data_IF_199863407741
#
_entry.id   IF_199863407741
#
_cell.length_a   1.000
_cell.length_b   1.000
_cell.length_c   1.000
_cell.angle_alpha   90.00
_cell.angle_beta   90.00
_cell.angle_gamma   90.00
#
_symmetry.space_group_name_H-M   'P 1'
#
loop_
_entity.id
_entity.type
_entity.pdbx_description
1 polymer ?
#
# COMPACT_ATOMS: atom_id res chain seq x y z
N UNK A 1 -17.83 21.15 1.95
CA UNK A 1 -17.44 19.96 1.26
C UNK A 1 -16.83 18.62 2.27
N UNK A 2 -15.43 19.34 2.10
CA UNK A 2 -14.56 18.19 3.57
C UNK A 2 -15.07 18.42 4.59
N UNK A 3 -16.28 18.73 5.49
CA UNK A 3 -16.98 18.81 6.80
C UNK A 3 -18.22 17.38 6.62
N UNK A 4 -18.37 17.50 5.53
CA UNK A 4 -19.40 16.45 5.17
C UNK A 4 -18.79 14.78 5.46
N UNK A 5 -17.77 14.88 5.30
CA UNK A 5 -17.24 13.45 5.54
C UNK A 5 -17.18 13.16 7.09
N UNK A 6 -17.29 13.87 8.03
CA UNK A 6 -17.75 14.18 9.52
C UNK A 6 -19.31 13.93 9.78
N UNK A 7 -20.49 13.82 8.43
CA UNK A 7 -22.00 14.00 9.04
C UNK A 7 -22.27 12.33 9.63
N UNK A 8 -23.10 12.52 10.27
CA UNK A 8 -23.97 11.41 10.76
C UNK A 8 -25.01 10.49 9.85
N UNK A 9 -25.29 11.29 8.78
CA UNK A 9 -26.00 10.74 7.57
C UNK A 9 -24.80 9.88 6.66
N UNK A 10 -24.96 8.69 6.53
CA UNK A 10 -24.68 8.23 5.84
C UNK A 10 -24.19 8.75 3.98
N UNK A 11 -25.64 8.89 3.74
CA UNK A 11 -25.81 9.52 2.12
C UNK A 11 -24.59 11.06 2.05
N UNK A 12 -24.80 11.57 2.94
CA UNK A 12 -23.90 12.80 2.90
C UNK A 12 -22.35 12.47 2.70
N UNK A 13 -21.76 11.35 3.40
CA UNK A 13 -20.55 11.23 3.56
C UNK A 13 -20.60 10.44 1.85
N UNK A 14 -21.03 9.35 1.54
CA UNK A 14 -21.19 9.08 -0.23
C UNK A 14 -21.19 10.13 -1.24
N UNK A 15 -22.02 10.74 -1.01
CA UNK A 15 -21.19 11.70 -2.08
C UNK A 15 -20.61 12.89 -1.61
N UNK A 16 -19.88 13.20 -0.96
CA UNK A 16 -18.81 13.94 -0.07
C UNK A 16 -17.41 12.67 -1.39
N UNK A 17 -17.27 11.52 -0.79
CA UNK A 17 -16.35 10.33 -1.64
C UNK A 17 -16.47 10.74 -2.93
N UNK A 18 -17.68 10.64 -3.20
CA UNK A 18 -17.69 10.67 -4.62
C UNK A 18 -17.33 11.76 -4.95
N UNK A 19 -18.06 13.24 -4.60
CA UNK A 19 -17.42 14.46 -4.96
C UNK A 19 -15.92 14.37 -5.31
N UNK A 20 -15.24 14.09 -4.01
CA UNK A 20 -13.70 14.07 -3.98
C UNK A 20 -13.18 13.38 -5.07
N UNK A 21 -13.36 12.11 -5.33
CA UNK A 21 -12.78 10.87 -6.38
C UNK A 21 -13.03 11.76 -8.13
N UNK A 22 -13.97 12.30 -8.14
CA UNK A 22 -13.96 12.93 -9.18
C UNK A 22 -13.31 14.61 -9.52
N UNK A 23 -13.41 15.27 -8.42
CA UNK A 23 -12.22 16.37 -8.36
C UNK A 23 -10.95 16.23 -8.54
N UNK A 24 -10.28 14.83 -8.15
CA UNK A 24 -9.00 14.13 -8.40
C UNK A 24 -8.65 14.18 -9.85
N UNK A 25 -9.82 13.88 -10.65
CA UNK A 25 -9.69 13.73 -12.04
C UNK A 25 -9.32 15.54 -13.05
N UNK A 26 -10.26 16.17 -12.22
CA UNK A 26 -10.65 17.55 -12.65
C UNK A 26 -8.88 18.57 -12.27
N UNK A 27 -8.47 17.86 -11.30
CA UNK A 27 -7.13 18.34 -10.81
C UNK A 27 -7.80 19.98 -9.51
N UNK A 28 -9.23 19.77 -9.11
CA UNK A 28 -9.64 21.17 -8.33
C UNK A 28 -8.49 21.26 -7.40
N UNK A 29 -8.52 22.68 -7.10
CA UNK A 29 -7.77 22.69 -5.80
C UNK A 29 -8.49 22.22 -4.57
N UNK A 30 -7.34 21.66 -3.70
CA UNK A 30 -7.21 21.54 -2.07
C UNK A 30 -7.98 20.17 -2.22
N UNK A 31 -7.86 19.50 -3.56
CA UNK A 31 -8.78 17.68 -3.17
C UNK A 31 -7.92 16.83 -2.33
N UNK A 32 -6.68 17.16 -2.43
CA UNK A 32 -5.96 16.18 -1.15
C UNK A 32 -6.12 15.97 0.10
N UNK A 33 -6.97 17.94 0.54
CA UNK A 33 -8.03 17.95 1.76
C UNK A 33 -8.20 16.87 2.23
N UNK A 34 -9.40 17.03 1.02
CA UNK A 34 -10.48 15.61 1.19
C UNK A 34 -9.66 14.44 1.31
N UNK A 35 -9.28 13.59 0.57
CA UNK A 35 -8.53 12.39 0.95
C UNK A 35 -7.44 12.29 1.95
N UNK A 36 -7.02 13.37 2.14
CA UNK A 36 -6.32 12.75 3.61
C UNK A 36 -7.49 12.80 5.09
N UNK A 37 -8.43 14.03 4.75
CA UNK A 37 -9.71 13.29 5.70
C UNK A 37 -10.37 12.32 5.81
N UNK A 38 -10.83 11.70 4.57
CA UNK A 38 -11.02 10.55 4.07
C UNK A 38 -10.44 9.39 4.45
N UNK A 39 -9.21 9.53 4.68
CA UNK A 39 -8.18 8.14 4.94
C UNK A 39 -8.66 7.39 6.48
N UNK A 40 -8.66 8.22 7.21
CA UNK A 40 -9.51 7.30 8.61
C UNK A 40 -10.93 6.24 8.74
N UNK A 41 -11.18 7.06 7.43
CA UNK A 41 -12.91 6.25 7.27
C UNK A 41 -12.83 4.97 7.32
N UNK A 42 -11.76 4.01 6.67
CA UNK A 42 -11.21 3.42 6.72
C UNK A 42 -11.70 2.01 7.57
N UNK A 43 -11.73 2.47 8.66
CA UNK A 43 -11.95 2.03 9.85
C UNK A 43 -13.17 1.96 10.66
N UNK A 44 -14.17 2.56 9.68
CA UNK A 44 -15.45 2.54 9.81
C UNK A 44 -16.43 1.23 9.76
N UNK A 45 -15.87 0.32 10.46
CA UNK A 45 -16.52 -1.27 10.35
C UNK A 45 -17.87 -1.26 10.48
N UNK A 46 -18.18 -0.10 10.93
CA UNK A 46 -20.59 -0.08 11.29
C UNK A 46 -20.76 0.34 9.64
N UNK A 47 -19.97 0.82 9.08
CA UNK A 47 -20.69 1.72 7.61
C UNK A 47 -19.76 0.72 6.48
N UNK A 48 -19.99 -0.59 6.07
CA UNK A 48 -19.26 -1.14 4.89
C UNK A 48 -19.33 -0.22 3.80
N UNK A 49 -20.32 0.33 3.17
CA UNK A 49 -20.73 1.46 2.08
C UNK A 49 -19.16 2.73 1.73
N UNK A 50 -19.55 2.84 3.26
CA UNK A 50 -19.06 4.01 3.12
C UNK A 50 -16.67 3.77 3.46
N UNK A 51 -16.33 2.89 3.93
CA UNK A 51 -15.59 2.07 3.29
C UNK A 51 -14.79 1.94 1.96
N UNK A 52 -15.69 1.17 1.04
CA UNK A 52 -15.97 0.74 0.21
C UNK A 52 -16.07 1.79 -0.97
N UNK A 53 -16.41 2.57 -0.71
CA UNK A 53 -16.10 4.06 -1.54
C UNK A 53 -15.25 4.79 -0.99
N UNK A 54 -14.76 4.57 0.18
CA UNK A 54 -13.27 5.79 0.45
C UNK A 54 -12.62 4.62 -0.37
N UNK A 55 -11.71 3.21 -0.58
CA UNK A 55 -11.19 2.19 -0.89
C UNK A 55 -11.42 2.07 -2.86
N UNK A 56 -12.50 2.61 -3.30
CA UNK A 56 -12.76 3.08 -4.62
C UNK A 56 -12.07 4.37 -5.48
N UNK A 57 -12.57 5.87 -3.87
CA UNK A 57 -11.93 6.87 -4.31
C UNK A 57 -9.82 6.66 -4.23
N UNK A 58 -8.90 6.12 -3.09
CA UNK A 58 -7.78 5.70 -3.19
C UNK A 58 -7.42 4.67 -4.66
N UNK A 59 -8.13 3.77 -4.81
CA UNK A 59 -7.59 3.00 -6.07
C UNK A 59 -8.00 3.87 -7.34
N UNK A 60 -8.81 4.23 -7.27
CA UNK A 60 -9.42 5.16 -8.75
C UNK A 60 -8.11 6.53 -9.15
N UNK A 61 -7.57 6.81 -7.74
CA UNK A 61 -6.71 8.20 -7.75
C UNK A 61 -5.73 7.17 -7.82
N UNK A 62 -4.92 6.63 -7.62
CA UNK A 62 -3.70 6.09 -7.35
C UNK A 62 -3.43 4.40 -8.40
N UNK A 63 -4.09 3.46 -8.88
CA UNK A 63 -4.32 2.53 -9.70
C UNK A 63 -4.65 2.86 -10.71
N UNK A 64 -6.70 3.15 -10.57
CA UNK A 64 -7.28 2.62 -11.85
C UNK A 64 -6.48 3.93 -13.05
N UNK A 65 -6.20 5.43 -12.83
CA UNK A 65 -6.06 6.37 -13.64
C UNK A 65 -4.95 5.92 -14.22
N UNK A 66 -4.29 4.75 -14.02
CA UNK A 66 -2.63 4.41 -14.48
C UNK A 66 -2.48 3.20 -15.34
N UNK A 67 -3.75 2.26 -15.48
CA UNK A 67 -3.89 0.73 -16.27
C UNK A 67 -4.80 1.97 -17.47
N UNK A 68 -4.12 1.59 -18.55
CA UNK A 68 -4.67 2.12 -20.10
C UNK A 68 -4.08 0.40 -20.01
N UNK A 69 -5.48 0.22 -21.14
CA UNK A 69 -5.15 -1.26 -21.92
C UNK A 69 -3.71 -1.24 -22.45
N UNK A 70 -3.02 -1.51 -21.64
CA UNK A 70 -1.83 -1.94 -22.60
C UNK A 70 -1.49 -3.07 -23.06
N UNK A 71 -1.52 -3.30 -24.64
CA UNK A 71 -1.24 -4.27 -25.57
C UNK A 71 -0.04 -5.03 -25.45
N UNK A 72 1.04 -4.37 -24.77
CA UNK A 72 2.23 -4.83 -24.73
C UNK A 72 2.93 -5.14 -23.37
N UNK A 73 3.46 -5.57 -23.22
CA UNK A 73 4.31 -6.57 -21.68
C UNK A 73 4.65 -5.48 -21.27
N UNK A 74 5.74 -3.92 -22.12
CA UNK A 74 6.79 -3.36 -21.56
C UNK A 74 6.24 -2.17 -21.52
N UNK A 75 5.02 -1.81 -21.78
CA UNK A 75 4.00 -0.59 -21.60
C UNK A 75 3.14 -0.93 -19.80
N UNK A 76 2.80 -2.52 -19.94
CA UNK A 76 2.16 -2.88 -18.57
C UNK A 76 3.21 -2.83 -17.17
N UNK A 77 4.42 -3.09 -17.53
CA UNK A 77 5.75 -3.35 -16.54
C UNK A 77 5.73 -1.18 -16.36
N UNK A 78 5.64 -0.59 -17.12
CA UNK A 78 5.97 0.80 -17.46
C UNK A 78 4.73 1.30 -16.20
N UNK A 79 3.98 0.89 -16.83
CA UNK A 79 2.30 1.53 -15.81
C UNK A 79 2.17 1.26 -14.46
N UNK A 80 2.85 -0.58 -14.20
CA UNK A 80 2.99 -1.31 -13.11
C UNK A 80 3.71 -0.27 -11.92
N UNK A 81 4.91 0.07 -13.06
CA UNK A 81 5.98 0.93 -12.18
C UNK A 81 5.94 2.42 -11.93
N UNK A 82 5.22 2.77 -12.70
CA UNK A 82 4.17 4.43 -12.26
C UNK A 82 3.33 4.44 -10.75
N UNK A 83 1.94 3.19 -10.79
CA UNK A 83 1.56 2.98 -9.74
C UNK A 83 2.48 2.97 -9.13
N UNK A 84 3.30 2.11 -8.85
CA UNK A 84 4.13 1.72 -7.38
C UNK A 84 4.63 2.86 -6.98
N UNK A 85 5.12 4.21 -7.80
CA UNK A 85 6.09 5.42 -7.44
C UNK A 85 4.69 5.94 -7.09
N UNK A 86 3.24 5.98 -7.30
CA UNK A 86 2.68 6.72 -6.61
C UNK A 86 2.14 6.46 -5.69
N UNK A 87 2.64 4.89 -5.42
CA UNK A 87 1.67 4.42 -4.00
C UNK A 87 3.04 4.79 -2.82
N UNK A 88 4.02 4.81 -3.61
CA UNK A 88 5.54 4.86 -2.32
C UNK A 88 5.12 6.47 -1.81
N UNK A 89 4.93 7.26 -3.04
CA UNK A 89 4.68 8.94 -2.60
C UNK A 89 3.53 8.99 -1.79
N UNK A 90 2.79 8.23 -1.63
CA UNK A 90 1.80 8.19 -0.54
C UNK A 90 2.46 7.95 0.92
N UNK A 91 3.29 7.06 1.28
CA UNK A 91 3.81 6.96 2.63
C UNK A 91 4.53 8.20 2.81
N UNK A 92 5.76 8.89 1.89
CA UNK A 92 6.16 10.05 2.39
C UNK A 92 5.80 10.91 2.88
N UNK A 93 6.33 11.35 3.95
CA UNK A 93 6.46 12.85 4.62
C UNK A 93 4.77 12.15 5.47
N UNK A 94 4.17 11.27 5.15
CA UNK A 94 3.12 10.54 5.88
C UNK A 94 3.33 10.53 7.47
N UNK A 95 2.21 11.16 8.56
CA UNK A 95 2.09 10.93 10.24
C UNK A 95 2.03 9.50 10.91
N UNK A 96 2.12 8.96 11.47
CA UNK A 96 1.85 7.56 12.03
C UNK A 96 0.81 7.39 11.88
N UNK A 97 -0.22 8.38 12.36
CA UNK A 97 -1.51 8.07 11.93
C UNK A 97 -2.14 7.66 11.01
N UNK A 98 -1.28 8.81 9.80
CA UNK A 98 -1.58 8.47 8.07
C UNK A 98 -1.27 6.77 7.92
N UNK A 99 0.12 6.55 8.11
CA UNK A 99 0.69 5.22 7.71
C UNK A 99 -0.16 4.23 8.68
N UNK A 100 -0.86 4.31 9.66
CA UNK A 100 -1.79 3.25 10.38
C UNK A 100 -2.61 2.96 9.61
N UNK A 101 -3.45 4.24 9.28
CA UNK A 101 -4.51 4.15 8.01
C UNK A 101 -4.27 3.52 6.90
N UNK A 102 -2.76 3.67 6.22
CA UNK A 102 -2.20 3.32 4.89
C UNK A 102 -1.99 1.97 4.77
N UNK A 103 -1.79 1.54 5.93
CA UNK A 103 -1.59 -0.31 6.32
C UNK A 103 -2.86 -0.59 6.08
N UNK A 104 -4.07 -0.44 6.99
CA UNK A 104 -5.37 -0.57 6.84
C UNK A 104 -6.03 -0.71 5.24
N UNK A 105 -5.32 0.63 4.51
CA UNK A 105 -6.22 0.82 3.40
C UNK A 105 -5.80 -0.72 2.10
N UNK A 106 -4.24 -0.47 2.18
CA UNK A 106 -3.47 -1.55 1.72
C UNK A 106 -3.75 -2.90 1.81
N UNK A 107 -4.15 -3.02 3.06
CA UNK A 107 -4.65 -4.42 3.56
C UNK A 107 -6.04 -4.37 2.68
N UNK A 108 -6.99 -3.49 2.72
CA UNK A 108 -8.39 -3.69 1.97
C UNK A 108 -8.00 -3.78 0.78
N UNK A 109 -7.08 -3.30 -0.15
CA UNK A 109 -6.61 -3.17 -1.59
C UNK A 109 -6.57 -4.49 -1.85
N UNK A 110 -5.91 -5.41 -1.13
CA UNK A 110 -5.15 -6.63 -1.24
C UNK A 110 -5.84 -7.75 -1.09
N UNK A 111 -7.09 -7.59 -0.64
CA UNK A 111 -8.22 -8.71 -0.09
C UNK A 111 -9.71 -8.20 -0.68
N UNK A 112 -9.92 -8.52 -2.24
CA UNK A 112 -11.17 -7.80 -2.73
C UNK A 112 -11.88 -8.92 -3.33
N UNK A 113 -11.13 -10.70 -3.08
CA UNK A 113 -11.96 -11.84 -3.97
C UNK A 113 -12.96 -12.62 -3.01
N UNK A 114 -13.46 -11.88 -1.73
CA UNK A 114 -14.44 -12.41 -1.27
C UNK A 114 -15.65 -11.60 -1.56
N UNK A 115 -16.07 -10.20 -2.03
CA UNK A 115 -16.91 -9.49 -1.98
C UNK A 115 -17.16 -9.49 -3.72
N UNK A 116 -18.05 -9.78 -4.22
CA UNK A 116 -18.21 -9.69 -5.48
C UNK A 116 -18.80 -8.52 -6.27
N UNK A 117 -19.08 -7.74 -5.06
CA UNK A 117 -19.12 -6.13 -5.51
C UNK A 117 -17.96 -5.17 -5.89
N UNK A 118 -16.81 -6.05 -5.69
CA UNK A 118 -15.44 -4.80 -5.30
C UNK A 118 -14.24 -6.13 -6.51
N UNK A 119 -14.72 -7.16 -7.55
CA UNK A 119 -14.20 -7.62 -8.25
C UNK A 119 -13.07 -7.16 -8.85
N UNK A 120 -13.19 -5.46 -9.37
CA UNK A 120 -12.50 -4.67 -9.95
C UNK A 120 -11.33 -3.67 -8.79
N UNK A 121 -11.51 -3.77 -7.86
CA UNK A 121 -10.90 -3.02 -6.72
C UNK A 121 -9.39 -3.66 -6.02
N UNK A 122 -8.37 -3.43 -6.82
CA UNK A 122 -7.07 -4.59 -6.18
C UNK A 122 -6.34 -4.12 -6.99
N UNK A 123 -4.91 -4.08 -6.52
CA UNK A 123 -3.53 -4.08 -6.74
C UNK A 123 -2.97 -4.94 -7.55
N UNK A 124 -2.98 -4.57 -9.20
CA UNK A 124 -2.55 -5.20 -10.02
C UNK A 124 -1.40 -6.46 -9.74
N UNK A 125 -1.22 -7.62 -9.81
CA UNK A 125 -0.07 -8.56 -9.48
C UNK A 125 1.73 -7.53 -10.18
N UNK A 126 1.48 -6.65 -11.27
CA UNK A 126 2.75 -6.28 -11.93
C UNK A 126 3.59 -5.68 -10.45
N UNK A 127 2.36 -4.24 -10.15
CA UNK A 127 2.80 -3.71 -9.26
C UNK A 127 3.40 -3.76 -7.89
N UNK A 128 3.20 -5.26 -7.58
CA UNK A 128 4.02 -5.98 -6.57
C UNK A 128 5.29 -5.70 -7.13
N UNK A 129 5.77 -6.36 -8.07
CA UNK A 129 6.91 -6.94 -9.22
C UNK A 129 7.74 -5.63 -9.12
N UNK A 130 7.46 -4.61 -9.87
CA UNK A 130 7.63 -3.08 -9.96
C UNK A 130 8.25 -2.63 -8.25
N UNK A 131 7.33 -3.24 -7.41
CA UNK A 131 7.75 -2.54 -6.12
C UNK A 131 8.87 -2.64 -5.69
N UNK A 132 9.08 -4.84 -5.45
CA UNK A 132 10.27 -5.21 -5.66
C UNK A 132 11.23 -4.86 -6.11
N UNK A 133 10.99 -4.16 -7.49
CA UNK A 133 12.10 -3.63 -8.16
C UNK A 133 13.10 -2.03 -7.90
N UNK A 134 11.82 -1.86 -7.29
CA UNK A 134 12.22 -0.49 -6.32
C UNK A 134 13.11 -0.92 -5.50
N UNK A 135 12.64 -1.47 -4.43
CA UNK A 135 13.36 -2.33 -2.81
C UNK A 135 14.81 -2.38 -3.63
N UNK A 136 14.92 -3.51 -4.49
CA UNK A 136 15.93 -3.67 -4.74
C UNK A 136 17.26 -2.79 -5.56
N UNK A 137 16.77 -1.31 -5.87
CA UNK A 137 17.90 -0.50 -6.49
C UNK A 137 17.73 -0.86 -7.96
N UNK A 138 17.30 -1.78 -8.44
CA UNK A 138 17.24 -2.05 -9.86
C UNK A 138 17.14 -1.16 -10.62
N UNK A 139 16.69 0.43 -10.11
CA UNK A 139 16.07 0.88 -11.36
C UNK A 139 17.16 2.39 -10.80
N UNK A 140 17.20 3.53 -12.12
CA UNK A 140 17.82 4.30 -11.42
C UNK A 140 17.37 5.33 -10.94
N UNK A 141 17.75 6.45 -10.28
CA UNK A 141 17.64 7.67 -9.11
C UNK A 141 16.64 7.24 -8.32
N UNK A 142 16.63 5.66 -7.39
CA UNK A 142 15.79 5.73 -6.56
C UNK A 142 16.76 5.80 -5.21
N UNK A 143 16.13 7.05 -4.39
CA UNK A 143 16.60 7.91 -3.13
C UNK A 143 16.20 6.09 -2.06
N UNK A 144 16.69 6.66 -0.92
CA UNK A 144 16.94 5.36 -0.01
C UNK A 144 15.14 5.60 0.54
N UNK A 145 15.24 7.40 0.77
CA UNK A 145 13.07 6.72 1.46
C UNK A 145 12.53 6.32 0.50
N UNK A 146 12.63 6.18 -1.16
CA UNK A 146 11.35 5.41 -1.78
C UNK A 146 11.85 3.89 -1.73
N UNK A 147 13.05 3.28 -1.46
CA UNK A 147 13.38 2.23 -1.36
C UNK A 147 12.82 1.14 0.31
N UNK A 148 12.84 2.63 1.27
CA UNK A 148 12.05 2.07 2.28
C UNK A 148 10.31 1.90 2.00
N UNK A 149 10.12 3.21 1.45
CA UNK A 149 8.43 3.18 1.48
C UNK A 149 7.77 2.03 0.48
N UNK A 150 8.97 1.61 -0.24
CA UNK A 150 8.32 0.17 -1.35
C UNK A 150 8.32 -1.04 -0.14
N UNK A 151 9.62 -1.23 0.66
CA UNK A 151 9.55 -2.23 1.68
C UNK A 151 8.37 -1.95 2.57
N UNK A 152 7.85 -0.53 3.06
CA UNK A 152 7.00 -0.84 3.96
C UNK A 152 5.32 -0.70 3.21
N UNK A 153 5.25 -0.72 2.20
CA UNK A 153 4.50 -1.20 1.08
C UNK A 153 3.86 -2.85 1.20
N UNK A 154 5.04 -3.06 0.08
CA UNK A 154 5.16 -4.34 0.80
C UNK A 154 4.64 -5.51 2.17
N UNK A 155 5.37 -5.06 2.68
CA UNK A 155 5.13 -5.31 4.64
C UNK A 155 3.54 -5.27 4.60
N UNK A 156 2.76 -3.86 4.10
CA UNK A 156 1.42 -3.93 4.70
C UNK A 156 0.62 -4.54 3.64
N UNK A 157 1.14 -4.82 2.47
CA UNK A 157 0.36 -6.27 1.75
C UNK A 157 0.46 -7.46 2.10
N UNK A 158 1.55 -7.49 3.07
CA UNK A 158 1.81 -9.03 3.54
C UNK A 158 0.62 -9.40 4.60
N UNK A 159 0.54 -8.16 5.52
CA UNK A 159 -0.65 -8.65 6.19
C UNK A 159 -1.78 -9.37 5.89
N UNK A 160 -2.34 -8.60 4.45
CA UNK A 160 -3.55 -9.65 3.74
C UNK A 160 -3.16 -10.62 2.93
N UNK A 161 -1.84 -10.88 2.49
CA UNK A 161 -1.61 -11.99 1.57
C UNK A 161 0.02 -12.26 1.96
N UNK A 162 0.32 -13.02 2.80
CA UNK A 162 1.70 -13.48 3.24
C UNK A 162 2.32 -13.90 1.59
N UNK A 163 1.84 -14.18 0.90
CA UNK A 163 2.62 -15.03 -0.81
C UNK A 163 3.73 -13.75 -1.20
N UNK A 164 2.68 -12.73 -0.88
CA UNK A 164 3.68 -11.11 -1.64
C UNK A 164 5.54 -11.11 -1.19
N UNK A 165 5.44 -11.37 -0.13
CA UNK A 165 6.74 -11.32 0.95
C UNK A 165 7.51 -13.40 0.82
N UNK A 166 6.46 -14.13 0.66
CA UNK A 166 7.22 -15.23 0.96
C UNK A 166 8.17 -15.58 -0.14
N UNK A 167 7.97 -15.19 -1.04
CA UNK A 167 8.79 -15.70 -2.36
C UNK A 167 10.07 -14.50 -2.25
N UNK A 168 10.11 -14.15 -1.44
CA UNK A 168 11.79 -13.32 -1.67
C UNK A 168 12.13 -12.60 -0.33
N UNK A 169 12.21 -13.30 0.64
CA UNK A 169 12.09 -13.02 2.25
C UNK A 169 13.84 -13.11 2.24
N UNK A 170 14.47 -14.20 1.69
CA UNK A 170 16.12 -14.19 1.49
C UNK A 170 16.54 -12.78 1.13
N UNK A 171 15.91 -11.80 -0.05
CA UNK A 171 16.39 -11.24 -0.73
C UNK A 171 16.35 -9.65 0.44
N UNK A 172 15.28 -9.67 1.12
CA UNK A 172 14.87 -8.43 2.17
C UNK A 172 16.57 -8.69 3.57
N UNK A 173 16.49 -9.89 3.52
CA UNK A 173 17.50 -9.95 4.65
C UNK A 173 18.95 -9.78 4.18
N UNK A 174 19.21 -10.24 2.63
CA UNK A 174 20.47 -10.30 2.16
C UNK A 174 20.50 -8.59 1.98
N UNK A 175 19.34 -7.43 1.51
CA UNK A 175 19.82 -6.03 1.44
C UNK A 175 19.30 -5.42 2.87
N UNK A 176 18.88 -5.96 3.82
CA UNK A 176 18.26 -4.87 5.13
C UNK A 176 19.92 -5.86 6.13
N UNK A 177 20.37 -6.80 6.13
CA UNK A 177 21.30 -7.03 6.51
C UNK A 177 22.75 -7.01 5.78
N UNK A 178 23.24 -6.51 4.98
CA UNK A 178 24.33 -7.13 4.00
C UNK A 178 25.74 -6.77 4.75
N UNK A 179 25.60 -5.26 4.99
CA UNK A 179 27.02 -5.08 5.55
C UNK A 179 27.39 -5.88 7.27
N UNK A 180 25.99 -6.11 7.60
CA UNK A 180 26.27 -6.50 8.95
C UNK A 180 26.07 -8.31 9.09
N UNK A 181 26.38 -8.52 7.54
CA UNK A 181 26.22 -9.96 7.65
C UNK A 181 27.57 -10.43 7.08
N UNK A 182 28.21 -9.56 6.41
CA UNK A 182 29.78 -10.21 6.24
C UNK A 182 30.26 -10.16 7.57
N UNK A 183 30.29 -9.23 8.74
CA UNK A 183 30.69 -9.41 9.75
C UNK A 183 30.17 -10.51 10.92
N UNK A 184 29.00 -11.05 10.55
CA UNK A 184 28.43 -11.95 10.95
C UNK A 184 28.09 -13.37 10.72
N UNK A 185 28.56 -13.95 9.09
CA UNK A 185 28.68 -14.96 8.71
C UNK A 185 29.48 -16.11 9.43
N UNK A 186 30.18 -15.78 10.21
CA UNK A 186 31.11 -16.92 11.13
C UNK A 186 30.31 -16.75 12.03
N UNK A 187 28.98 -16.20 12.46
CA UNK A 187 28.73 -16.53 14.41
C UNK A 187 27.15 -17.00 13.62
N UNK A 188 26.64 -16.81 12.34
CA UNK A 188 25.10 -17.21 12.37
C UNK A 188 24.62 -18.76 12.00
N UNK A 189 25.80 -19.12 11.52
CA UNK A 189 25.69 -20.62 11.59
C UNK A 189 25.31 -21.42 12.71
N UNK A 190 24.88 -20.90 14.24
CA UNK A 190 24.43 -21.54 15.01
C UNK A 190 23.59 -20.67 15.24
N UNK A 191 22.95 -20.00 15.02
CA UNK A 191 21.33 -19.14 15.57
C UNK A 191 20.44 -19.91 14.32
N UNK A 192 20.60 -20.46 13.49
CA UNK A 192 19.87 -20.88 12.42
C UNK A 192 18.30 -21.58 12.90
N UNK A 193 18.80 -21.94 14.27
CA UNK A 193 17.11 -23.10 15.01
C UNK A 193 16.34 -22.20 15.70
N UNK A 194 16.24 -20.88 15.88
CA UNK A 194 16.01 -20.17 17.24
C UNK A 194 15.04 -19.07 16.11
N UNK A 195 15.62 -18.11 15.31
CA UNK A 195 14.89 -17.36 14.80
C UNK A 195 13.72 -17.02 13.91
N UNK A 196 13.47 -18.03 13.72
CA UNK A 196 12.34 -18.29 12.73
C UNK A 196 10.97 -18.36 13.70
N UNK A 197 11.24 -18.80 14.71
CA UNK A 197 9.91 -18.70 15.77
C UNK A 197 9.35 -16.94 16.14
N UNK A 198 10.46 -16.19 15.66
CA UNK A 198 10.40 -14.99 16.36
C UNK A 198 9.80 -13.58 15.91
N UNK A 199 10.36 -13.82 14.66
CA UNK A 199 9.90 -12.56 13.45
C UNK A 199 8.59 -12.76 13.11
N UNK A 200 7.51 -13.81 13.49
CA UNK A 200 6.21 -14.14 13.44
C UNK A 200 5.80 -13.52 14.75
N UNK A 201 6.44 -13.32 15.85
CA UNK A 201 5.53 -12.76 16.99
C UNK A 201 5.84 -11.36 16.91
N UNK A 202 6.70 -10.44 16.46
CA UNK A 202 6.44 -9.14 16.78
C UNK A 202 5.65 -8.41 15.81
N UNK A 203 4.74 -9.18 14.98
CA UNK A 203 3.71 -8.60 14.13
C UNK A 203 2.39 -8.92 15.43
N UNK A 204 2.78 -9.02 16.45
CA UNK A 204 1.67 -9.44 17.31
C UNK A 204 1.55 -7.89 18.99
N UNK A 205 2.42 -7.03 18.80
CA UNK A 205 2.59 -6.34 19.64
C UNK A 205 2.36 -5.15 19.72
N UNK A 206 2.13 -4.61 18.59
CA UNK A 206 1.38 -3.27 18.17
C UNK A 206 -0.47 -3.23 17.73
N UNK A 207 -1.12 -3.91 18.16
CA UNK A 207 -2.35 -4.30 18.47
C UNK A 207 -2.61 -4.29 20.06
N UNK A 208 -2.50 -3.56 21.05
CA UNK A 208 -3.14 -3.51 22.44
C UNK A 208 -3.04 -2.22 23.19
#
# INVERSE_FOLDING_TARGET
MAQLLSSRTQSDVLECVEFFKVACVFKIANEHIGFKKMLPLVWNKDNPAIVNAVIGAYHYKYIYNGVTQAENEVEQARQALSIAAKLVKLTNNATLADITCIEELIRLLVVTKKEEKMANIDIPAPVFAALWGIFEGKLQDVTTAQRRGALDLLRMAAVANRDILSVKIERVVEIGFGDIAEVTQTKIKGLKKKTKKKIISFGFILTG
#
